data_IF_361891445759
#
_entry.id   IF_361891445759
#
_cell.length_a   1.000
_cell.length_b   1.000
_cell.length_c   1.000
_cell.angle_alpha   90.00
_cell.angle_beta   90.00
_cell.angle_gamma   90.00
#
_symmetry.space_group_name_H-M   'P 1'
#
loop_
_entity.id
_entity.type
_entity.pdbx_description
1 polymer ?
#
# COMPACT_ATOMS: atom_id res chain seq x y z
N UNK A 1 -13.11 -10.29 -0.88
CA UNK A 1 -12.56 -10.33 -1.64
C UNK A 1 -11.48 -8.52 -0.81
N UNK A 2 -10.37 -8.82 -0.70
CA UNK A 2 -9.20 -7.57 -0.19
C UNK A 2 -9.63 -6.65 -1.18
N UNK A 3 -9.66 -5.72 -0.66
CA UNK A 3 -10.12 -4.05 -1.84
C UNK A 3 -8.85 -3.66 -2.01
N UNK A 4 -8.91 -3.95 -3.60
CA UNK A 4 -8.24 -3.09 -4.36
C UNK A 4 -7.42 -1.96 -5.29
N UNK A 5 -6.70 -1.21 -4.97
CA UNK A 5 -6.86 0.12 -5.64
C UNK A 5 -5.96 0.35 -7.25
N UNK A 6 -6.18 0.35 -8.27
CA UNK A 6 -5.43 0.37 -9.77
C UNK A 6 -4.82 1.91 -9.62
N UNK A 7 -3.49 2.11 -9.99
CA UNK A 7 -3.29 3.37 -10.53
C UNK A 7 -3.40 3.52 -11.97
N UNK A 8 -4.17 4.80 -11.93
CA UNK A 8 -4.35 5.25 -13.00
C UNK A 8 -3.92 5.10 -14.13
N UNK A 9 -2.34 5.69 -14.21
CA UNK A 9 -1.27 5.80 -14.74
C UNK A 9 -0.81 4.85 -15.11
N UNK A 10 0.34 3.88 -14.19
CA UNK A 10 1.00 2.68 -14.56
C UNK A 10 0.05 1.49 -14.43
N UNK A 11 -1.00 1.80 -13.95
CA UNK A 11 -1.71 0.06 -13.72
C UNK A 11 -1.14 -0.45 -12.84
N UNK A 12 -0.57 -0.33 -11.58
CA UNK A 12 0.08 -0.76 -10.54
C UNK A 12 -1.05 -1.23 -9.60
N UNK A 13 -0.84 -2.39 -8.79
CA UNK A 13 -2.19 -2.86 -8.04
C UNK A 13 -1.66 -2.42 -6.82
N UNK A 14 -2.40 -1.99 -5.70
CA UNK A 14 -2.27 -1.24 -4.14
C UNK A 14 -3.03 -2.52 -3.22
N UNK A 15 -2.72 -2.67 -2.31
CA UNK A 15 -3.21 -3.69 -1.83
C UNK A 15 -2.64 -3.68 -0.05
N UNK A 16 -4.17 -3.36 0.73
CA UNK A 16 -3.45 -3.02 2.04
C UNK A 16 -3.61 -4.63 2.53
N UNK A 17 -2.70 -5.08 3.14
CA UNK A 17 -1.67 -6.02 3.91
C UNK A 17 -2.40 -5.82 5.38
N UNK A 18 -2.44 -7.13 6.08
CA UNK A 18 -3.18 -7.75 7.29
C UNK A 18 -2.13 -6.97 8.29
N UNK A 19 -0.81 -6.70 8.18
CA UNK A 19 0.03 -5.87 9.14
C UNK A 19 0.42 -4.29 9.17
N UNK A 20 -0.48 -3.73 7.85
CA UNK A 20 -1.03 -2.82 7.70
C UNK A 20 0.05 -1.64 6.71
N UNK A 21 0.86 -2.74 5.97
CA UNK A 21 1.60 -2.57 4.90
C UNK A 21 0.80 -2.07 3.73
N UNK A 22 1.33 -1.94 2.71
CA UNK A 22 1.00 -1.90 1.23
C UNK A 22 1.45 -2.60 0.16
N UNK A 23 0.75 -3.58 0.42
CA UNK A 23 1.75 -4.43 -1.46
C UNK A 23 1.33 -3.56 -2.63
N UNK A 24 2.24 -3.69 -3.61
CA UNK A 24 1.93 -3.26 -4.75
C UNK A 24 2.64 -3.90 -5.75
N UNK A 25 1.83 -4.55 -7.14
CA UNK A 25 1.89 -5.28 -7.84
C UNK A 25 2.41 -4.36 -9.02
N UNK A 26 2.97 -4.88 -9.70
CA UNK A 26 3.12 -4.03 -11.25
C UNK A 26 2.22 -5.16 -12.52
N UNK A 27 1.60 -5.26 -12.79
CA UNK A 27 0.35 -6.11 -13.79
C UNK A 27 1.67 -6.67 -15.03
N UNK A 28 2.31 -5.65 -15.24
CA UNK A 28 3.44 -5.82 -16.87
C UNK A 28 4.37 -6.59 -16.72
N UNK A 29 5.25 -6.61 -15.44
CA UNK A 29 6.33 -7.20 -15.12
C UNK A 29 6.15 -8.87 -14.29
N UNK A 30 5.28 -8.51 -13.21
CA UNK A 30 4.59 -9.27 -12.34
C UNK A 30 5.20 -8.91 -10.96
N UNK A 31 6.17 -7.94 -10.88
CA UNK A 31 7.07 -7.77 -10.01
C UNK A 31 6.00 -7.35 -9.04
N UNK A 32 7.11 -7.82 -7.58
CA UNK A 32 5.93 -6.92 -6.28
C UNK A 32 6.69 -6.31 -5.44
N UNK A 33 6.18 -5.66 -4.44
CA UNK A 33 6.88 -4.96 -3.73
C UNK A 33 5.92 -4.63 -2.17
N UNK A 34 6.62 -4.50 -1.23
CA UNK A 34 5.68 -4.09 0.49
C UNK A 34 5.98 -2.91 0.92
N UNK A 35 5.36 -1.86 0.75
CA UNK A 35 5.98 -0.66 1.43
C UNK A 35 5.07 -0.21 2.82
N UNK A 36 5.77 1.12 3.47
CA UNK A 36 4.59 1.80 4.49
C UNK A 36 3.83 2.81 3.54
N UNK A 37 3.34 3.33 4.57
CA UNK A 37 2.02 4.45 4.14
C UNK A 37 2.77 5.12 3.39
N UNK A 38 4.03 5.81 3.89
CA UNK A 38 5.19 7.00 3.09
C UNK A 38 5.60 6.29 1.66
N UNK A 39 5.51 5.20 1.26
CA UNK A 39 5.88 4.55 0.15
C UNK A 39 7.39 4.30 0.31
N UNK A 40 8.11 4.05 1.14
CA UNK A 40 9.39 3.43 1.97
C UNK A 40 9.50 1.70 1.97
N UNK A 41 10.45 1.45 0.74
CA UNK A 41 10.24 -0.09 0.48
C UNK A 41 10.68 -0.47 1.96
N UNK A 42 9.85 -2.18 2.00
CA UNK A 42 10.39 -3.01 3.04
C UNK A 42 10.94 -4.29 2.44
N UNK A 43 10.28 -5.26 1.27
CA UNK A 43 10.77 -6.36 0.97
C UNK A 43 10.20 -6.18 -0.36
N UNK A 44 10.58 -7.46 -1.00
CA UNK A 44 10.10 -7.43 -2.93
C UNK A 44 11.41 -7.06 -3.87
N UNK A 45 10.62 -7.39 -5.25
CA UNK A 45 11.12 -6.97 -6.49
C UNK A 45 11.09 -5.59 -6.61
N UNK A 46 9.93 -4.63 -6.48
CA UNK A 46 9.65 -3.74 -7.08
C UNK A 46 9.96 -2.81 -6.13
N UNK A 47 10.98 -1.91 -6.04
CA UNK A 47 11.47 -0.74 -5.26
C UNK A 47 10.96 0.48 -5.32
N UNK A 48 9.68 0.73 -6.36
CA UNK A 48 9.12 2.14 -6.01
C UNK A 48 7.81 1.84 -6.05
N UNK A 49 7.52 2.93 -5.25
CA UNK A 49 5.89 3.12 -5.27
C UNK A 49 5.39 4.25 -5.29
N UNK A 50 4.14 4.45 -5.79
CA UNK A 50 3.31 6.23 -5.68
C UNK A 50 3.25 6.39 -4.67
N UNK A 51 3.43 7.90 -3.77
CA UNK A 51 3.51 7.94 -2.95
C UNK A 51 1.98 8.22 -2.39
N UNK A 52 1.21 8.98 -3.15
CA UNK A 52 -0.36 9.17 -2.99
C UNK A 52 -1.23 7.91 -2.72
N UNK A 53 -0.67 6.67 -3.50
CA UNK A 53 -1.44 5.61 -3.64
C UNK A 53 -1.23 4.78 -2.29
N UNK A 54 0.50 4.47 -2.31
CA UNK A 54 0.47 3.85 -0.85
C UNK A 54 -0.02 4.94 0.47
N UNK A 55 0.02 6.24 0.26
CA UNK A 55 -0.88 6.66 1.74
C UNK A 55 -2.57 6.86 1.19
N UNK A 56 -3.04 6.76 0.43
CA UNK A 56 -3.85 6.34 0.51
C UNK A 56 -4.70 4.86 1.21
N UNK A 57 -4.42 4.03 0.83
CA UNK A 57 -4.36 2.62 0.93
C UNK A 57 -4.16 2.00 2.11
N UNK A 58 -2.60 2.86 2.46
CA UNK A 58 -2.19 2.61 4.32
C UNK A 58 -2.70 3.24 5.48
N UNK A 59 -3.51 4.53 4.78
CA UNK A 59 -3.69 5.17 6.25
C UNK A 59 -5.30 4.44 6.20
N UNK A 60 -5.38 3.96 5.32
CA UNK A 60 -7.19 2.71 5.86
C UNK A 60 -6.35 1.69 7.26
N UNK A 61 -5.36 1.67 7.34
CA UNK A 61 -4.69 0.69 8.31
C UNK A 61 -4.62 1.40 9.73
N UNK A 62 -3.82 2.71 9.51
CA UNK A 62 -4.12 3.82 10.46
C UNK A 62 -5.31 3.63 11.33
N UNK A 63 -6.16 3.99 10.86
CA UNK A 63 -7.60 4.29 11.23
C UNK A 63 -8.38 2.70 11.72
N UNK A 64 -7.51 1.71 11.53
CA UNK A 64 -8.08 0.59 12.28
C UNK A 64 -7.31 0.32 14.02
N UNK A 65 -5.68 1.32 13.72
CA UNK A 65 -5.26 0.56 15.30
C UNK A 65 -4.60 2.22 16.04
N UNK A 66 -5.33 3.09 16.23
CA UNK A 66 -5.28 4.18 16.80
C UNK A 66 -7.10 3.89 17.87
N UNK A 67 -6.77 3.82 18.76
CA UNK A 67 -7.66 3.98 20.28
C UNK A 67 -7.71 5.78 20.20
N UNK A 68 -8.83 6.17 19.78
CA UNK A 68 -8.91 7.82 20.26
C UNK A 68 -8.20 8.10 21.79
N UNK A 69 -7.62 8.72 22.20
CA UNK A 69 -7.43 9.32 23.15
C UNK A 69 -8.47 9.37 23.56
N UNK A 70 -9.14 9.36 24.64
CA UNK A 70 -10.08 10.04 25.67
C UNK A 70 -9.83 11.32 26.02
N UNK A 71 -10.12 12.22 26.24
CA UNK A 71 -9.67 13.33 26.62
C UNK A 71 -11.22 13.56 27.88
#
# INVERSE_FOLDING_TARGET
MSKQVIHPLTGHVYRLTEDGLVEVTDPRSGAQGIFDFQARWQSGELRHADLQMAGWVGRLAQRRTSPQPEE
#
